data_IF_790886694154
#
_entry.id   IF_790886694154
#
_cell.length_a   1.000
_cell.length_b   1.000
_cell.length_c   1.000
_cell.angle_alpha   90.00
_cell.angle_beta   90.00
_cell.angle_gamma   90.00
#
_symmetry.space_group_name_H-M   'P 1'
#
loop_
_entity.id
_entity.type
_entity.pdbx_description
1 polymer ?
#
# COMPACT_ATOMS: atom_id res chain seq x y z
N UNK A 1 19.15 26.45 4.24
CA UNK A 1 18.84 25.71 3.15
C UNK A 1 19.54 24.32 2.73
N UNK A 2 20.30 24.10 2.84
CA UNK A 2 20.91 22.80 2.73
C UNK A 2 19.98 21.86 3.06
N UNK A 3 18.99 21.51 4.20
CA UNK A 3 18.03 20.82 4.60
C UNK A 3 16.87 20.63 3.74
N UNK A 4 16.56 21.66 3.35
CA UNK A 4 15.14 21.90 2.39
C UNK A 4 15.40 21.21 1.50
N UNK A 5 16.37 21.28 0.72
CA UNK A 5 17.34 20.51 -0.71
C UNK A 5 16.97 18.98 -0.43
N UNK A 6 17.79 18.39 0.89
CA UNK A 6 17.87 17.07 1.13
C UNK A 6 16.53 16.48 0.99
N UNK A 7 15.12 16.95 1.74
CA UNK A 7 13.89 16.69 2.08
C UNK A 7 13.29 17.10 1.09
N UNK A 8 13.36 17.96 0.12
CA UNK A 8 12.76 18.15 -0.91
C UNK A 8 12.94 16.98 -2.35
N UNK A 9 14.24 16.60 -2.55
CA UNK A 9 14.58 15.94 -3.22
C UNK A 9 15.13 14.48 -3.19
N UNK A 10 14.34 13.47 -3.10
CA UNK A 10 14.82 11.96 -2.53
C UNK A 10 16.60 11.78 -3.86
N UNK A 11 16.55 12.50 -4.75
CA UNK A 11 17.52 11.84 -5.69
C UNK A 11 18.46 12.79 -5.56
N UNK A 12 18.65 13.67 -4.98
CA UNK A 12 20.05 14.34 -4.59
C UNK A 12 20.46 13.92 -3.29
N UNK A 13 22.29 13.55 -3.82
CA UNK A 13 22.80 13.05 -2.86
C UNK A 13 23.79 14.14 -1.97
N UNK A 14 24.35 13.89 -0.88
CA UNK A 14 25.30 14.33 -0.29
C UNK A 14 26.25 15.01 -0.95
N UNK A 15 26.71 14.76 -1.92
CA UNK A 15 27.77 14.99 -2.59
C UNK A 15 27.10 16.18 -3.49
N UNK A 16 25.85 16.30 -4.44
CA UNK A 16 25.49 16.99 -4.94
C UNK A 16 25.13 18.44 -4.09
N UNK A 17 24.65 18.09 -2.72
CA UNK A 17 24.27 18.89 -1.75
C UNK A 17 25.69 19.83 -1.34
N UNK A 18 26.97 19.17 -1.29
CA UNK A 18 27.76 19.86 -0.41
C UNK A 18 28.61 20.38 -1.91
N UNK A 19 28.54 19.79 -3.33
CA UNK A 19 28.87 21.26 -4.61
C UNK A 19 28.09 22.16 -4.25
N UNK A 20 27.02 21.95 -4.23
CA UNK A 20 25.94 23.29 -4.16
C UNK A 20 26.26 24.22 -3.36
N UNK A 21 26.95 23.89 -1.92
CA UNK A 21 27.12 24.67 -1.13
C UNK A 21 28.33 25.13 -0.72
N UNK A 22 29.08 25.04 -1.51
CA UNK A 22 30.62 24.63 -1.71
C UNK A 22 31.58 24.10 -0.61
N UNK A 23 30.51 23.14 0.40
CA UNK A 23 30.94 22.06 1.48
C UNK A 23 31.82 20.86 1.12
N UNK A 24 32.26 20.59 2.19
CA UNK A 24 32.75 18.61 1.90
C UNK A 24 31.54 17.94 2.19
N UNK A 25 31.73 16.55 1.66
CA UNK A 25 30.00 15.79 2.05
C UNK A 25 30.40 15.42 3.34
N UNK A 26 31.48 15.74 4.13
CA UNK A 26 31.53 14.70 5.20
C UNK A 26 31.09 15.93 6.21
N UNK A 27 30.86 17.19 5.99
CA UNK A 27 30.10 18.55 6.78
C UNK A 27 28.44 18.33 6.73
N UNK A 28 27.75 18.24 5.24
CA UNK A 28 26.92 17.82 5.31
C UNK A 28 26.28 16.43 6.08
N UNK A 29 27.00 15.69 5.64
CA UNK A 29 26.64 14.49 6.93
C UNK A 29 26.54 14.57 7.56
N UNK A 30 27.86 14.95 8.70
CA UNK A 30 27.76 15.41 9.89
C UNK A 30 26.51 16.52 10.46
N UNK A 31 25.96 17.63 9.87
CA UNK A 31 25.19 18.47 9.84
C UNK A 31 24.10 17.38 9.85
N UNK A 32 23.99 16.73 9.15
CA UNK A 32 22.41 15.59 8.71
C UNK A 32 21.95 14.45 9.98
N UNK A 33 23.11 14.21 10.19
CA UNK A 33 23.31 13.20 11.84
C UNK A 33 23.00 13.79 13.20
N UNK A 34 23.49 15.43 13.01
CA UNK A 34 23.59 16.03 14.20
C UNK A 34 21.74 16.69 14.19
N UNK A 35 21.52 17.04 13.33
CA UNK A 35 19.50 17.97 13.19
C UNK A 35 18.86 16.79 12.51
N UNK A 36 19.11 15.15 12.81
CA UNK A 36 18.04 14.51 12.32
C UNK A 36 17.47 15.05 11.11
N UNK A 37 17.95 14.74 10.15
CA UNK A 37 17.42 15.21 8.63
C UNK A 37 16.91 14.06 8.27
N UNK A 38 15.42 13.58 8.27
CA UNK A 38 15.23 12.56 7.88
C UNK A 38 14.55 13.18 6.01
N UNK A 39 14.94 12.00 5.22
CA UNK A 39 13.74 12.32 3.58
C UNK A 39 12.43 12.40 3.93
N UNK A 40 11.95 13.10 2.95
CA UNK A 40 10.35 13.06 2.82
C UNK A 40 9.78 11.48 2.35
N UNK A 41 8.79 11.02 2.89
CA UNK A 41 8.03 9.40 2.64
C UNK A 41 8.32 9.91 1.00
N UNK A 42 8.42 8.64 0.09
CA UNK A 42 7.89 8.50 -1.04
C UNK A 42 6.81 8.34 -1.23
N UNK A 43 5.68 8.21 -2.29
CA UNK A 43 4.77 7.78 -2.44
C UNK A 43 5.16 5.74 -2.57
N UNK A 44 6.18 5.61 -3.05
CA UNK A 44 6.73 4.01 -2.80
C UNK A 44 6.55 3.71 -1.71
N UNK A 45 7.58 4.81 -0.35
CA UNK A 45 7.93 4.24 0.74
C UNK A 45 6.65 3.80 1.89
N UNK A 46 5.64 4.99 1.31
CA UNK A 46 4.13 4.97 2.57
C UNK A 46 3.47 3.65 1.82
N UNK A 47 3.43 3.43 0.59
CA UNK A 47 2.88 2.23 -0.19
C UNK A 47 3.74 1.22 0.63
N UNK A 48 4.95 0.62 0.24
CA UNK A 48 5.50 -0.40 1.14
C UNK A 48 5.06 -1.18 2.52
N UNK A 49 5.22 0.64 3.47
CA UNK A 49 4.70 0.78 4.60
C UNK A 49 3.53 0.06 5.09
N UNK A 50 2.44 0.45 4.02
CA UNK A 50 1.05 -0.18 4.69
C UNK A 50 0.78 -1.36 3.71
N UNK A 51 1.84 -1.53 3.02
CA UNK A 51 1.31 -3.62 2.86
C UNK A 51 2.38 -3.91 4.23
N UNK A 52 3.30 -3.60 4.67
CA UNK A 52 3.03 -4.24 5.57
C UNK A 52 2.49 -3.97 7.17
N UNK A 53 1.85 -2.88 7.26
CA UNK A 53 0.96 -2.65 8.33
C UNK A 53 -0.19 -3.72 7.91
N UNK A 54 -0.59 -4.04 6.59
CA UNK A 54 -2.10 -4.66 6.19
C UNK A 54 -1.86 -6.36 6.56
N UNK A 55 -0.26 -6.81 6.47
CA UNK A 55 0.04 -8.15 7.01
C UNK A 55 -0.15 -8.41 8.41
N UNK A 56 0.33 -7.44 9.09
CA UNK A 56 0.60 -7.50 10.25
C UNK A 56 -0.98 -7.55 10.73
N UNK A 57 -1.42 -6.82 10.52
CA UNK A 57 -2.84 -6.58 10.63
C UNK A 57 -3.38 -7.95 10.54
N UNK A 58 -3.54 -8.36 8.70
CA UNK A 58 -4.26 -9.56 8.32
C UNK A 58 -3.81 -10.99 9.47
N UNK A 59 -3.18 -10.76 9.63
CA UNK A 59 -1.76 -12.47 10.24
C UNK A 59 -2.51 -12.15 12.08
N UNK A 60 -2.44 -11.00 12.68
CA UNK A 60 -3.25 -10.58 14.10
C UNK A 60 -4.43 -10.99 13.92
N UNK A 61 -5.59 -11.01 13.08
CA UNK A 61 -6.98 -10.87 13.12
C UNK A 61 -7.21 -12.35 12.54
N UNK A 62 -6.49 -13.14 11.69
CA UNK A 62 -6.84 -14.56 11.51
C UNK A 62 -5.83 -15.28 12.62
N UNK A 63 -4.61 -15.07 13.36
CA UNK A 63 -4.42 -15.78 15.30
C UNK A 63 -5.59 -15.84 15.86
N UNK A 64 -6.02 -14.39 16.07
CA UNK A 64 -7.31 -14.05 16.92
C UNK A 64 -8.66 -14.71 16.43
N UNK A 65 -9.12 -14.91 15.57
CA UNK A 65 -10.44 -15.70 14.85
C UNK A 65 -9.88 -17.31 14.78
N UNK A 66 -8.75 -18.10 14.82
CA UNK A 66 -8.17 -19.33 15.23
C UNK A 66 -8.52 -19.52 16.68
N UNK A 67 -7.80 -18.51 17.17
CA UNK A 67 -8.00 -18.76 18.87
C UNK A 67 -9.62 -18.28 19.56
N UNK A 68 -10.25 -17.92 18.63
CA UNK A 68 -11.79 -17.71 19.23
C UNK A 68 -12.51 -18.69 18.54
N UNK A 69 -12.17 -19.24 17.53
CA UNK A 69 -13.12 -20.88 17.12
C UNK A 69 -12.14 -21.91 18.00
N UNK A 70 -11.44 -22.45 18.45
CA UNK A 70 -10.75 -22.86 19.30
C UNK A 70 -11.37 -23.16 20.51
N UNK A 71 -12.73 -22.52 21.09
CA UNK A 71 -13.20 -21.95 22.19
C UNK A 71 -15.19 -22.49 21.75
N UNK A 72 -15.37 -22.25 20.74
CA UNK A 72 -16.84 -22.23 20.28
C UNK A 72 -17.08 -23.72 18.80
N UNK A 73 -17.28 -24.57 19.31
CA UNK A 73 -17.76 -25.26 18.26
C UNK A 73 -18.46 -25.45 17.70
N UNK A 74 -18.94 -25.69 16.26
CA UNK A 74 -19.75 -24.74 15.78
C UNK A 74 -21.35 -25.49 15.82
N UNK A 75 -22.27 -24.85 16.38
CA UNK A 75 -23.37 -25.03 16.21
C UNK A 75 -23.67 -24.74 14.78
N UNK A 76 -24.19 -25.82 14.22
CA UNK A 76 -24.87 -25.99 12.91
C UNK A 76 -25.95 -25.30 12.44
N UNK A 77 -25.98 -23.99 11.90
CA UNK A 77 -26.94 -23.17 11.72
C UNK A 77 -27.92 -23.88 10.55
N UNK A 78 -28.74 -24.70 11.22
CA UNK A 78 -30.26 -24.53 10.48
C UNK A 78 -30.40 -23.06 9.96
N UNK A 79 -30.81 -23.15 8.33
CA UNK A 79 -31.26 -22.70 7.88
C UNK A 79 -32.41 -22.92 7.82
N UNK A 80 -33.72 -22.39 8.62
CA UNK A 80 -35.08 -22.53 8.11
C UNK A 80 -35.54 -21.63 6.74
N UNK A 81 -36.57 -21.52 5.99
CA UNK A 81 -37.04 -20.72 4.54
C UNK A 81 -38.26 -19.89 5.26
N UNK A 82 -37.64 -18.44 5.67
CA UNK A 82 -38.41 -17.44 6.04
C UNK A 82 -37.86 -16.49 6.64
N UNK A 83 -36.70 -15.94 6.19
CA UNK A 83 -36.36 -14.72 6.37
C UNK A 83 -36.40 -13.43 5.51
N UNK A 84 -37.53 -12.12 5.49
CA UNK A 84 -37.92 -11.56 4.60
C UNK A 84 -36.62 -10.46 3.94
N UNK A 85 -36.29 -10.19 3.07
CA UNK A 85 -35.04 -9.30 2.18
C UNK A 85 -34.91 -8.42 3.15
N UNK A 86 -34.00 -8.45 3.90
CA UNK A 86 -33.16 -7.34 4.72
C UNK A 86 -32.74 -6.07 4.03
N UNK A 87 -33.68 -5.12 3.48
CA UNK A 87 -33.48 -4.20 3.11
C UNK A 87 -32.00 -3.56 3.45
N UNK A 88 -30.98 -3.76 2.06
CA UNK A 88 -30.13 -3.32 2.91
C UNK A 88 -30.09 -1.48 2.88
N UNK A 89 -29.92 -1.33 3.92
CA UNK A 89 -29.73 0.08 5.02
C UNK A 89 -28.69 0.40 3.94
N UNK A 90 -28.70 1.08 2.71
CA UNK A 90 -27.43 2.20 2.61
C UNK A 90 -27.48 3.33 3.35
N UNK A 91 -26.51 3.35 4.49
CA UNK A 91 -26.32 4.52 5.00
C UNK A 91 -25.55 5.22 4.20
N UNK A 92 -26.00 6.27 3.95
CA UNK A 92 -25.03 7.31 2.96
C UNK A 92 -23.76 6.96 4.05
N UNK A 93 -22.23 6.98 3.67
CA UNK A 93 -21.31 7.08 4.09
C UNK A 93 -21.18 8.57 4.32
N UNK A 94 -21.23 8.97 5.29
CA UNK A 94 -20.90 10.66 5.76
C UNK A 94 -19.31 10.46 5.87
N UNK A 95 -18.59 10.85 4.97
CA UNK A 95 -17.35 10.90 5.33
C UNK A 95 -16.91 11.83 6.70
N UNK A 96 -17.38 11.33 7.99
CA UNK A 96 -16.96 12.16 8.87
C UNK A 96 -15.54 12.47 8.85
N UNK A 97 -15.03 13.35 7.86
CA UNK A 97 -13.64 13.90 8.33
C UNK A 97 -13.39 14.75 9.69
N UNK A 98 -13.26 13.52 10.18
CA UNK A 98 -12.57 13.58 11.64
C UNK A 98 -11.29 14.55 11.30
N UNK A 99 -11.13 15.27 11.23
CA UNK A 99 -9.71 16.37 11.34
C UNK A 99 -9.21 15.99 12.58
N UNK A 100 -8.28 14.94 13.22
CA UNK A 100 -7.91 15.59 14.36
C UNK A 100 -7.63 17.29 14.80
N UNK A 101 -8.03 17.66 15.41
CA UNK A 101 -8.13 19.36 15.99
C UNK A 101 -6.60 19.48 16.01
N UNK A 102 -5.99 19.96 15.37
CA UNK A 102 -4.08 20.34 15.29
C UNK A 102 -4.18 20.92 16.63
N UNK A 103 -3.63 20.53 17.69
CA UNK A 103 -3.30 21.25 18.76
C UNK A 103 -2.48 22.63 18.18
N UNK A 104 -2.57 23.61 18.60
CA UNK A 104 -2.18 25.05 18.56
C UNK A 104 -0.62 24.74 19.28
N UNK A 105 0.76 24.52 18.55
CA UNK A 105 1.89 24.01 18.90
C UNK A 105 2.49 23.06 17.97
N UNK A 106 1.86 22.30 17.68
CA UNK A 106 2.75 20.64 16.95
C UNK A 106 3.43 21.19 16.00
N UNK A 107 4.47 21.02 16.07
CA UNK A 107 5.78 21.21 15.10
C UNK A 107 5.40 20.58 13.72
N UNK A 108 5.83 21.75 12.63
CA UNK A 108 5.36 21.25 11.07
C UNK A 108 6.04 19.55 11.00
N UNK A 109 6.97 19.07 11.56
CA UNK A 109 7.00 17.74 11.44
C UNK A 109 6.14 16.70 11.64
N UNK A 110 6.08 17.05 13.09
CA UNK A 110 4.71 16.33 13.64
C UNK A 110 3.56 16.26 13.10
N UNK A 111 3.07 17.27 12.60
CA UNK A 111 1.86 17.56 11.60
C UNK A 111 2.01 16.58 10.20
N UNK A 112 3.17 16.69 10.10
CA UNK A 112 3.24 15.88 8.23
C UNK A 112 3.75 14.56 8.98
N UNK A 113 4.03 13.69 10.00
CA UNK A 113 4.34 12.88 10.73
C UNK A 113 2.43 11.81 10.51
N UNK A 114 2.08 12.55 11.31
CA UNK A 114 0.11 12.50 11.53
C UNK A 114 -0.26 12.49 10.17
N UNK A 115 0.12 13.33 9.32
CA UNK A 115 -0.97 13.02 7.75
C UNK A 115 -0.24 11.83 7.09
N UNK A 116 1.65 11.18 7.36
CA UNK A 116 2.17 10.03 6.87
C UNK A 116 1.12 8.98 7.36
N UNK A 117 1.65 8.92 8.73
CA UNK A 117 0.73 7.73 9.58
C UNK A 117 -0.67 7.35 9.18
N UNK A 118 -1.49 8.91 8.82
CA UNK A 118 -2.50 8.89 8.70
C UNK A 118 -3.10 7.73 7.38
N UNK A 119 -2.19 8.70 6.03
CA UNK A 119 -2.38 7.94 5.09
C UNK A 119 -1.83 6.34 4.78
N UNK A 120 -1.02 6.02 5.55
CA UNK A 120 -0.24 4.59 5.46
C UNK A 120 -2.01 3.88 6.27
N UNK A 121 -2.38 4.30 7.17
CA UNK A 121 -3.73 3.80 7.85
C UNK A 121 -4.67 3.44 6.78
N UNK A 122 -4.83 4.26 6.27
CA UNK A 122 -5.84 4.35 5.18
C UNK A 122 -5.91 3.18 4.35
N UNK A 123 -4.42 3.38 3.36
CA UNK A 123 -3.99 2.44 2.20
C UNK A 123 -3.81 0.75 2.97
N UNK A 124 -2.99 0.75 4.40
CA UNK A 124 -3.43 -0.71 5.27
C UNK A 124 -4.83 -1.01 5.16
N UNK A 125 -5.99 0.03 5.66
CA UNK A 125 -7.28 -0.98 6.00
C UNK A 125 -7.79 -1.17 4.35
N UNK A 126 -7.42 -0.43 3.55
CA UNK A 126 -7.72 -0.98 2.27
C UNK A 126 -7.13 -2.19 1.44
N UNK A 127 -6.10 -2.25 1.76
CA UNK A 127 -5.54 -3.25 1.87
C UNK A 127 -5.62 -4.74 2.67
N UNK A 128 -6.27 -4.57 3.45
CA UNK A 128 -6.96 -5.76 4.70
C UNK A 128 -8.46 -5.57 4.01
N UNK A 129 -9.26 -5.28 3.83
CA UNK A 129 -10.61 -5.45 2.78
C UNK A 129 -10.45 -6.14 2.09
N UNK A 130 -9.38 -5.87 0.88
CA UNK A 130 -8.97 -6.59 -0.51
C UNK A 130 -9.03 -7.93 0.03
N UNK A 131 -7.99 -8.37 1.38
CA UNK A 131 -7.56 -9.76 1.91
C UNK A 131 -9.05 -10.40 1.86
N UNK A 132 -10.07 -9.70 2.77
CA UNK A 132 -10.94 -10.13 3.66
C UNK A 132 -12.30 -11.05 2.49
N UNK A 133 -12.12 -9.78 1.10
CA UNK A 133 -13.00 -10.14 0.07
C UNK A 133 -12.44 -11.19 -0.78
N UNK A 134 -11.18 -11.91 -0.82
CA UNK A 134 -10.35 -12.63 -1.37
C UNK A 134 -10.72 -13.98 -0.62
N UNK A 135 -11.16 -13.77 1.08
CA UNK A 135 -10.95 -14.86 1.76
C UNK A 135 -13.02 -15.45 1.65
N UNK A 136 -13.70 -14.49 1.37
CA UNK A 136 -14.95 -14.46 1.21
C UNK A 136 -15.32 -15.25 0.00
N UNK A 137 -14.40 -14.72 -0.87
CA UNK A 137 -14.97 -15.21 -2.82
C UNK A 137 -14.44 -16.58 -2.62
N UNK A 138 -13.32 -16.76 -1.65
CA UNK A 138 -12.59 -18.74 -1.77
C UNK A 138 -13.93 -19.21 -0.85
N UNK A 139 -14.28 -19.20 0.13
CA UNK A 139 -14.90 -19.65 1.19
C UNK A 139 -16.15 -20.21 -0.07
N UNK A 140 -16.54 -18.75 -0.74
CA UNK A 140 -18.19 -19.34 -1.77
C UNK A 140 -17.44 -20.31 -2.57
N UNK A 141 -16.33 -20.11 -3.42
CA UNK A 141 -15.91 -21.36 -4.10
C UNK A 141 -16.03 -22.66 -3.64
N UNK A 142 -15.38 -22.81 -2.50
CA UNK A 142 -15.26 -23.66 -1.73
C UNK A 142 -16.85 -24.82 -1.59
N UNK A 143 -17.49 -23.74 -0.98
CA UNK A 143 -19.12 -24.13 -1.05
C UNK A 143 -19.73 -24.49 -2.41
N UNK A 144 -19.58 -24.10 -3.04
CA UNK A 144 -20.31 -24.53 -4.53
C UNK A 144 -19.73 -25.75 -4.92
N UNK A 145 -18.23 -25.96 -5.24
CA UNK A 145 -17.48 -26.65 -5.48
C UNK A 145 -18.39 -28.23 -4.63
N UNK A 146 -18.10 -27.79 -3.00
CA UNK A 146 -18.67 -28.88 -2.79
C UNK A 146 -20.18 -29.24 -2.97
N UNK A 147 -20.57 -28.42 -2.87
CA UNK A 147 -22.66 -28.93 -3.37
C UNK A 147 -22.57 -29.07 -4.58
N UNK A 148 -21.42 -29.72 -5.59
CA UNK A 148 -21.38 -29.53 -6.86
C UNK A 148 -22.33 -28.47 -8.15
N UNK A 149 -22.39 -27.52 -7.50
CA UNK A 149 -23.38 -26.50 -8.38
C UNK A 149 -22.99 -25.41 -9.11
N UNK A 150 -22.95 -25.85 -10.42
CA UNK A 150 -22.26 -25.31 -10.64
C UNK A 150 -22.42 -24.06 -11.69
N UNK A 151 -23.72 -23.73 -11.53
CA UNK A 151 -24.51 -22.21 -11.54
C UNK A 151 -24.10 -21.33 -10.26
N UNK A 152 -23.65 -22.17 -9.00
CA UNK A 152 -23.31 -21.38 -8.14
C UNK A 152 -21.78 -21.26 -8.48
N UNK A 153 -20.93 -22.00 -8.91
CA UNK A 153 -19.76 -21.97 -9.34
C UNK A 153 -19.30 -20.61 -10.71
N UNK A 154 -20.46 -20.70 -11.52
CA UNK A 154 -20.22 -19.70 -12.77
C UNK A 154 -20.39 -18.70 -11.81
N UNK A 155 -21.58 -18.08 -10.44
CA UNK A 155 -21.72 -17.13 -10.54
C UNK A 155 -20.76 -17.09 -9.38
N UNK A 156 -20.00 -17.27 -8.74
CA UNK A 156 -18.55 -16.99 -8.29
C UNK A 156 -17.62 -16.19 -8.77
N UNK A 157 -17.55 -17.06 -9.82
CA UNK A 157 -16.82 -16.72 -10.73
C UNK A 157 -16.71 -15.08 -11.47
N UNK A 158 -18.17 -14.99 -11.88
CA UNK A 158 -18.19 -13.72 -11.82
C UNK A 158 -18.01 -12.63 -10.64
N UNK A 159 -18.39 -13.25 -9.95
CA UNK A 159 -18.06 -12.01 -8.80
C UNK A 159 -16.43 -11.92 -8.37
N UNK A 160 -15.73 -12.86 -8.57
CA UNK A 160 -14.44 -12.51 -8.54
C UNK A 160 -13.88 -11.48 -9.47
N UNK A 161 -14.30 -11.74 -10.51
CA UNK A 161 -13.97 -10.98 -12.00
C UNK A 161 -14.80 -9.49 -11.16
N UNK A 162 -15.45 -9.34 -11.14
CA UNK A 162 -15.85 -7.95 -10.67
C UNK A 162 -15.32 -7.57 -9.29
N UNK A 163 -14.87 -8.16 -8.88
CA UNK A 163 -14.36 -7.42 -7.22
C UNK A 163 -12.75 -6.91 -7.70
N UNK A 164 -12.11 -8.53 -8.22
CA UNK A 164 -10.84 -8.00 -9.21
C UNK A 164 -10.85 -6.63 -9.77
N UNK A 165 -12.04 -6.22 -10.59
CA UNK A 165 -11.82 -4.80 -11.29
C UNK A 165 -12.18 -3.67 -10.41
N UNK A 166 -12.76 -3.48 -8.95
CA UNK A 166 -12.98 -2.91 -8.47
C UNK A 166 -11.53 -2.67 -7.49
N UNK A 167 -11.52 -3.66 -7.19
CA UNK A 167 -9.83 -3.28 -6.65
C UNK A 167 -8.67 -2.72 -7.20
N UNK A 168 -8.91 -3.62 -8.61
CA UNK A 168 -7.69 -2.48 -9.84
C UNK A 168 -7.79 -1.13 -9.74
N UNK A 169 -9.28 -0.83 -9.38
CA UNK A 169 -9.46 0.70 -9.19
C UNK A 169 -9.35 1.15 -8.75
N UNK A 170 -9.71 0.87 -7.66
CA UNK A 170 -8.90 1.59 -5.54
C UNK A 170 -7.56 1.40 -5.64
N UNK A 171 -6.78 0.09 -6.10
CA UNK A 171 -5.40 0.46 -6.71
C UNK A 171 -4.36 1.43 -6.96
N UNK A 172 -5.19 1.66 -8.12
CA UNK A 172 -4.52 2.47 -9.39
C UNK A 172 -5.28 4.24 -8.46
N UNK A 173 -6.70 4.08 -7.91
CA UNK A 173 -6.68 5.85 -7.65
C UNK A 173 -6.11 6.41 -6.19
N UNK A 174 -5.16 5.22 -5.62
CA UNK A 174 -4.92 5.09 -3.95
C UNK A 174 -2.75 4.98 -4.72
N UNK A 175 -2.87 4.99 -5.97
CA UNK A 175 -1.15 4.86 -5.88
C UNK A 175 -0.28 3.66 -5.34
N UNK A 176 -1.78 2.63 -5.41
CA UNK A 176 -0.68 1.51 -4.90
C UNK A 176 0.20 0.77 -5.95
N UNK A 177 0.09 0.76 -7.34
CA UNK A 177 0.52 0.24 -8.45
C UNK A 177 1.83 1.17 -9.15
N UNK A 178 2.81 1.57 -7.77
CA UNK A 178 3.82 2.75 -8.34
C UNK A 178 4.66 1.73 -9.18
N UNK A 179 4.95 0.78 -9.21
CA UNK A 179 6.00 -0.32 -9.74
C UNK A 179 5.69 -0.92 -11.08
N UNK A 180 5.84 0.19 -11.61
CA UNK A 180 5.36 -0.54 -13.32
C UNK A 180 6.30 0.91 -14.19
N UNK A 181 6.91 1.93 -14.14
CA UNK A 181 7.87 2.00 -15.41
C UNK A 181 9.18 1.91 -14.94
N UNK A 182 9.19 0.53 -15.93
CA UNK A 182 10.61 -0.17 -16.69
C UNK A 182 11.30 1.04 -16.99
N UNK A 183 12.65 1.03 -16.17
CA UNK A 183 13.42 2.25 -17.51
C UNK A 183 13.69 1.97 -18.62
N UNK A 184 13.70 3.15 -19.32
CA UNK A 184 13.87 2.52 -21.15
C UNK A 184 14.81 2.10 -20.79
N UNK A 185 14.88 0.93 -21.65
CA UNK A 185 15.90 -0.05 -22.04
C UNK A 185 16.67 1.01 -22.85
N UNK A 186 17.79 1.68 -22.05
CA UNK A 186 18.80 2.30 -22.83
C UNK A 186 19.78 1.03 -23.67
N UNK A 187 20.02 0.95 -25.63
CA UNK A 187 20.32 0.63 -26.04
C UNK A 187 21.71 1.41 -26.32
N UNK A 188 22.78 0.65 -25.54
CA UNK A 188 23.84 1.68 -26.27
C UNK A 188 24.43 0.93 -27.82
N UNK A 189 24.24 1.71 -28.54
CA UNK A 189 24.71 1.91 -29.56
C UNK A 189 25.97 1.81 -30.02
N UNK A 190 27.36 1.09 -30.06
CA UNK A 190 28.26 0.79 -30.02
C UNK A 190 28.66 1.54 -31.31
N UNK A 191 28.83 2.68 -32.00
CA UNK A 191 29.47 3.11 -33.46
C UNK A 191 31.22 3.14 -32.87
N UNK A 192 31.68 1.64 -33.65
CA UNK A 192 33.01 1.57 -34.02
C UNK A 192 33.09 2.67 -35.09
N UNK A 193 34.16 3.32 -34.63
CA UNK A 193 34.83 3.98 -35.68
C UNK A 193 35.64 3.50 -36.78
N UNK A 194 35.65 2.87 -37.30
CA UNK A 194 36.75 2.18 -38.63
C UNK A 194 37.83 2.97 -38.42
N UNK A 195 39.09 2.47 -38.30
CA UNK A 195 40.27 3.32 -38.48
C UNK A 195 41.49 2.77 -37.08
N UNK A 196 41.61 1.88 -36.45
CA UNK A 196 42.62 1.28 -35.31
C UNK A 196 43.07 -0.09 -35.87
N UNK A 197 44.02 -0.34 -37.51
CA UNK A 197 44.79 -1.57 -37.53
C UNK A 197 45.70 -1.55 -36.80
N UNK A 198 45.35 -2.77 -36.01
CA UNK A 198 46.97 -2.99 -34.89
C UNK A 198 47.81 -4.48 -35.78
N UNK A 199 48.63 -4.27 -36.01
CA UNK A 199 49.60 -5.52 -36.89
C UNK A 199 50.29 -5.13 -37.96
N UNK A 200 51.69 -5.42 -37.86
CA UNK A 200 52.23 -5.37 -37.14
C UNK A 200 53.40 -5.65 -36.35
#
# INVERSE_FOLDING_TARGET
MSRAIWEGDPGVSFSQIAEILGCSKSAVSMQAARNDWARRPTPETIAAQAQAAADSRFEQEQKERTAQSADHAPAVLESGPDAEPTRFRTQPIRPTAVVPDTPEGVSEEAARQVAVDTAVARRAELLNTHRKEWVAVRNLAYASIKSKDMEQAKHVKVVAESLKIVQDGERKAWGLDTDEKKPPSVQVTINRRAGVTIGH
#
